data_IF_681260025524
#
_entry.id   IF_681260025524
#
_cell.length_a   1.000
_cell.length_b   1.000
_cell.length_c   1.000
_cell.angle_alpha   90.00
_cell.angle_beta   90.00
_cell.angle_gamma   90.00
#
_symmetry.space_group_name_H-M   'P 1'
#
loop_
_entity.id
_entity.type
_entity.pdbx_description
1 polymer ?
#
# COMPACT_ATOMS: atom_id res chain seq x y z
N UNK A 1 23.12 4.09 -0.22
CA UNK A 1 22.70 3.91 1.46
C UNK A 1 23.23 5.80 1.34
N UNK A 2 21.75 5.75 2.13
CA UNK A 2 22.09 6.86 3.03
C UNK A 2 20.96 7.02 4.22
N UNK A 3 21.40 7.05 5.26
CA UNK A 3 20.18 6.60 6.75
C UNK A 3 20.38 7.92 7.41
N UNK A 4 19.35 8.91 7.87
CA UNK A 4 19.00 9.86 8.48
C UNK A 4 18.51 9.00 9.92
N UNK A 5 19.38 9.31 11.20
CA UNK A 5 19.14 8.24 12.04
C UNK A 5 18.34 9.84 12.87
N UNK A 6 16.95 9.25 13.39
CA UNK A 6 16.07 9.93 14.43
C UNK A 6 15.91 8.58 15.56
N UNK A 7 15.91 8.53 16.82
CA UNK A 7 15.74 7.20 17.24
C UNK A 7 15.47 5.99 17.41
N UNK A 8 15.89 4.65 16.88
CA UNK A 8 15.46 3.82 17.29
C UNK A 8 14.18 3.28 15.92
N UNK A 9 13.59 3.57 15.41
CA UNK A 9 12.86 2.63 14.16
C UNK A 9 13.74 2.99 12.83
N UNK A 10 13.98 1.94 11.81
CA UNK A 10 13.78 2.37 10.44
C UNK A 10 12.58 2.59 10.00
N UNK A 11 12.50 3.66 9.39
CA UNK A 11 11.07 4.00 8.85
C UNK A 11 11.53 4.07 7.25
N UNK A 12 11.12 3.59 6.40
CA UNK A 12 10.95 4.05 4.97
C UNK A 12 10.35 5.50 4.42
N UNK A 13 11.38 6.57 3.53
CA UNK A 13 10.71 7.71 3.21
C UNK A 13 9.29 8.39 3.05
N UNK A 14 8.44 7.61 3.05
CA UNK A 14 7.03 7.86 3.15
C UNK A 14 6.33 7.96 4.72
N UNK A 15 6.79 7.22 5.36
CA UNK A 15 6.38 6.89 7.01
C UNK A 15 7.02 8.21 7.37
N UNK A 16 8.44 8.71 7.07
CA UNK A 16 8.93 10.13 8.16
C UNK A 16 8.09 11.34 8.02
N UNK A 17 7.76 10.66 6.43
CA UNK A 17 6.38 12.88 6.02
C UNK A 17 5.00 12.62 7.18
N UNK A 18 4.34 11.31 6.96
CA UNK A 18 3.41 10.80 7.86
C UNK A 18 3.79 11.42 9.47
N UNK A 19 5.34 11.21 10.07
CA UNK A 19 5.47 11.41 11.39
C UNK A 19 5.56 12.57 11.61
N UNK A 20 6.18 13.59 10.88
CA UNK A 20 6.16 15.03 11.13
C UNK A 20 4.60 15.69 10.53
N UNK A 21 3.91 15.00 10.22
CA UNK A 21 2.25 15.79 9.76
C UNK A 21 2.19 15.12 11.44
N UNK A 22 2.11 14.34 11.89
CA UNK A 22 1.42 14.27 13.42
C UNK A 22 2.26 14.91 14.37
N UNK A 23 3.68 15.56 14.02
CA UNK A 23 4.04 16.15 15.69
C UNK A 23 3.53 17.98 15.03
N UNK A 24 3.41 18.15 13.85
CA UNK A 24 2.73 19.50 13.52
C UNK A 24 1.41 19.63 13.90
N UNK A 25 0.05 18.54 13.89
CA UNK A 25 -0.87 18.80 14.41
C UNK A 25 -0.92 18.76 15.67
N UNK A 26 -0.20 18.12 16.23
CA UNK A 26 -0.16 17.86 17.57
C UNK A 26 0.26 19.40 18.93
N UNK A 27 1.22 20.16 18.07
CA UNK A 27 1.56 21.25 18.22
C UNK A 27 0.78 22.81 17.93
N UNK A 28 -0.11 22.26 16.86
CA UNK A 28 -1.07 23.41 16.46
C UNK A 28 -2.12 23.07 17.51
N UNK A 29 -2.93 21.96 18.30
CA UNK A 29 -4.06 21.76 19.08
C UNK A 29 -3.32 21.96 20.20
N UNK A 30 -1.87 22.15 20.94
CA UNK A 30 -1.45 22.79 22.06
C UNK A 30 -1.92 24.13 22.43
N UNK A 31 -1.59 24.83 20.99
CA UNK A 31 -1.60 26.54 20.94
C UNK A 31 -3.17 27.17 20.79
N UNK A 32 -4.12 26.02 21.14
CA UNK A 32 -5.92 26.67 21.22
C UNK A 32 -6.44 26.08 22.77
N UNK A 33 -5.63 25.14 23.22
CA UNK A 33 -5.73 25.08 25.02
C UNK A 33 -6.02 26.00 25.52
N UNK A 34 -5.41 27.22 25.48
CA UNK A 34 -4.91 28.16 26.87
C UNK A 34 -5.90 29.46 26.96
N UNK A 35 -6.98 29.44 27.77
CA UNK A 35 -8.10 30.70 27.74
C UNK A 35 -7.83 31.41 28.82
N UNK A 36 -7.88 32.62 28.61
CA UNK A 36 -7.86 33.91 29.09
C UNK A 36 -7.09 34.31 29.71
N UNK A 37 -6.67 35.83 29.64
CA UNK A 37 -5.90 37.05 30.92
C UNK A 37 -5.35 37.92 29.80
N UNK A 38 -5.79 39.23 29.51
CA UNK A 38 -6.61 40.53 30.61
C UNK A 38 -7.13 41.79 30.05
N UNK A 39 -7.93 41.97 29.94
CA UNK A 39 -8.20 42.74 29.87
C UNK A 39 -8.22 44.35 30.49
N UNK A 40 -7.39 45.47 29.73
CA UNK A 40 -7.29 46.81 30.66
C UNK A 40 -8.04 47.76 29.75
N UNK A 41 -8.24 49.12 30.62
CA UNK A 41 -8.96 49.48 29.71
C UNK A 41 -8.75 51.17 30.78
N UNK A 42 -8.34 51.76 29.89
CA UNK A 42 -8.29 53.49 30.33
C UNK A 42 -6.94 54.08 29.13
N UNK A 43 -7.88 55.35 28.63
CA UNK A 43 -8.89 56.36 28.71
C UNK A 43 -9.23 57.63 27.68
N UNK A 44 -9.80 58.03 27.47
CA UNK A 44 -9.99 58.64 26.14
C UNK A 44 -9.64 59.73 25.74
N UNK A 45 -9.49 60.01 24.22
CA UNK A 45 -9.68 61.41 23.70
C UNK A 45 -10.82 61.61 22.54
N UNK A 46 -11.67 62.22 22.34
CA UNK A 46 -12.49 63.62 21.52
C UNK A 46 -12.67 62.32 20.00
N UNK A 47 -14.30 62.60 19.81
CA UNK A 47 -15.09 63.01 18.37
C UNK A 47 -14.26 62.61 16.89
N UNK A 48 -15.37 60.95 16.37
CA UNK A 48 -16.19 61.46 15.23
C UNK A 48 -16.99 60.42 15.38
N UNK A 49 -18.44 60.78 15.06
CA UNK A 49 -19.01 59.66 15.02
C UNK A 49 -19.44 59.36 13.56
N UNK A 50 -18.47 58.57 13.30
CA UNK A 50 -19.05 57.64 12.16
C UNK A 50 -19.70 56.52 12.22
N UNK A 51 -20.84 56.24 11.91
CA UNK A 51 -21.99 55.44 11.27
C UNK A 51 -21.51 53.90 11.29
N UNK A 52 -22.38 53.29 12.54
CA UNK A 52 -21.33 51.89 12.69
C UNK A 52 -21.41 51.44 11.10
N UNK A 53 -20.29 50.79 10.48
CA UNK A 53 -20.09 50.25 9.39
C UNK A 53 -20.45 48.55 10.11
N UNK A 54 -21.29 47.92 10.08
CA UNK A 54 -21.84 46.88 10.15
C UNK A 54 -20.23 45.54 9.99
N UNK A 55 -19.67 46.01 11.53
CA UNK A 55 -18.19 44.47 11.44
C UNK A 55 -19.27 43.09 12.03
N UNK A 56 -19.02 42.65 10.59
CA UNK A 56 -19.77 41.10 10.22
C UNK A 56 -18.46 40.52 10.33
N UNK A 57 -18.39 39.82 11.56
CA UNK A 57 -17.82 38.95 12.26
C UNK A 57 -16.90 37.75 11.09
N UNK A 58 -15.55 38.31 10.97
CA UNK A 58 -14.79 37.44 9.66
C UNK A 58 -14.43 36.02 10.44
N UNK A 59 -15.37 35.62 11.66
CA UNK A 59 -14.77 34.59 12.14
C UNK A 59 -15.73 33.44 10.95
N UNK A 60 -16.91 33.47 10.70
CA UNK A 60 -17.76 33.19 9.73
C UNK A 60 -17.14 32.92 8.36
N UNK A 61 -16.65 33.89 7.67
CA UNK A 61 -16.49 33.65 6.48
C UNK A 61 -14.96 33.45 6.57
N UNK A 62 -14.06 33.25 7.80
CA UNK A 62 -12.83 32.44 7.98
C UNK A 62 -12.98 31.01 7.95
N UNK A 63 -14.10 30.49 8.37
CA UNK A 63 -14.78 29.16 8.45
C UNK A 63 -15.29 28.81 7.66
N UNK A 64 -15.87 29.63 6.42
CA UNK A 64 -16.37 28.81 5.10
C UNK A 64 -15.17 28.80 4.07
N UNK A 65 -14.54 29.48 4.15
CA UNK A 65 -13.07 29.70 3.51
C UNK A 65 -12.15 28.71 3.70
N UNK A 66 -12.36 28.45 4.72
CA UNK A 66 -11.65 27.12 5.36
C UNK A 66 -12.45 25.65 4.31
N UNK A 67 -13.52 25.83 4.80
CA UNK A 67 -13.88 24.40 4.08
C UNK A 67 -14.21 24.24 2.80
N UNK A 68 -14.45 25.63 1.55
CA UNK A 68 -14.09 25.64 0.36
C UNK A 68 -12.74 25.27 0.05
N UNK A 69 -11.99 25.80 0.52
CA UNK A 69 -10.57 25.48 0.23
C UNK A 69 -10.00 24.10 0.02
N UNK A 70 -10.28 23.26 1.64
CA UNK A 70 -9.79 21.85 1.70
C UNK A 70 -11.05 21.13 0.59
N UNK A 71 -12.40 21.52 0.61
CA UNK A 71 -13.17 21.00 -0.34
C UNK A 71 -12.69 21.03 -2.29
N UNK A 72 -11.77 22.38 -2.68
CA UNK A 72 -11.53 22.44 -3.50
C UNK A 72 -10.16 21.05 -3.94
N UNK A 73 -9.30 21.04 -2.32
CA UNK A 73 -8.25 20.09 -2.66
C UNK A 73 -8.78 18.83 -2.74
N UNK A 74 -9.73 18.47 -2.33
CA UNK A 74 -10.04 17.14 -2.23
C UNK A 74 -10.35 17.03 -3.60
N UNK A 75 -11.40 17.37 -4.10
CA UNK A 75 -11.95 17.34 -5.27
C UNK A 75 -11.06 17.58 -6.29
N UNK A 76 -10.18 18.21 -6.11
CA UNK A 76 -8.39 18.09 -7.29
C UNK A 76 -8.03 16.82 -7.00
N UNK A 77 -7.40 16.44 -5.96
CA UNK A 77 -6.87 15.36 -5.77
C UNK A 77 -7.98 14.03 -6.28
N UNK A 78 -8.99 13.92 -6.11
CA UNK A 78 -9.86 12.82 -6.42
C UNK A 78 -10.08 12.82 -7.94
N UNK A 79 -9.95 13.90 -9.01
CA UNK A 79 -10.18 14.61 -10.21
C UNK A 79 -8.52 13.86 -10.42
N UNK A 80 -7.90 14.06 -10.17
CA UNK A 80 -5.98 13.58 -10.23
C UNK A 80 -6.50 11.89 -10.47
N UNK A 81 -6.86 11.22 -9.23
CA UNK A 81 -6.87 9.94 -8.88
C UNK A 81 -7.85 8.83 -10.02
N UNK A 82 -8.81 9.70 -10.58
CA UNK A 82 -9.80 9.38 -10.96
C UNK A 82 -9.51 9.47 -12.59
N UNK A 83 -8.35 10.35 -12.95
CA UNK A 83 -7.71 10.86 -14.32
C UNK A 83 -6.37 10.63 -13.87
N UNK A 84 -6.09 9.44 -13.76
CA UNK A 84 -4.86 9.51 -13.45
C UNK A 84 -4.16 10.11 -15.16
N UNK A 85 -2.86 11.03 -15.07
CA UNK A 85 -2.37 10.96 -16.81
C UNK A 85 -2.17 9.92 -16.73
N UNK A 86 -1.94 9.62 -18.07
CA UNK A 86 -1.42 8.22 -18.77
C UNK A 86 -0.46 8.58 -18.71
N UNK A 87 0.55 8.66 -17.43
CA UNK A 87 1.94 8.01 -17.03
C UNK A 87 1.92 6.52 -18.12
N UNK A 88 2.69 6.65 -18.87
CA UNK A 88 2.80 5.45 -19.96
C UNK A 88 3.35 4.65 -19.38
N UNK A 89 2.62 3.69 -18.48
CA UNK A 89 2.95 2.57 -17.73
C UNK A 89 3.50 1.73 -18.80
N UNK A 90 5.17 2.01 -18.72
CA UNK A 90 6.04 0.63 -19.40
C UNK A 90 5.62 -0.19 -19.41
N UNK A 91 4.72 -1.05 -20.66
CA UNK A 91 4.40 -2.24 -20.77
C UNK A 91 4.94 -3.41 -20.49
N UNK A 92 6.68 -2.93 -19.71
CA UNK A 92 7.68 -4.16 -19.44
C UNK A 92 6.85 -3.86 -17.68
N UNK A 93 6.82 -2.71 -17.25
CA UNK A 93 6.20 -3.07 -15.64
C UNK A 93 4.86 -3.58 -15.79
N UNK A 94 4.10 -3.62 -16.28
CA UNK A 94 2.57 -4.06 -16.00
C UNK A 94 3.00 -5.00 -16.08
N UNK A 95 3.67 -5.88 -17.22
CA UNK A 95 4.03 -7.11 -17.83
C UNK A 95 5.11 -8.18 -16.48
N UNK A 96 5.90 -7.52 -16.00
CA UNK A 96 6.34 -7.93 -14.75
C UNK A 96 5.33 -8.23 -13.65
N UNK A 97 4.83 -7.69 -13.52
CA UNK A 97 3.60 -7.33 -11.98
C UNK A 97 2.72 -8.52 -12.66
N UNK A 98 2.12 -8.72 -13.65
CA UNK A 98 1.57 -9.98 -14.29
C UNK A 98 2.19 -11.46 -13.72
N UNK A 99 3.15 -10.95 -14.19
CA UNK A 99 4.21 -12.59 -14.57
C UNK A 99 4.58 -12.97 -13.04
N UNK A 100 5.08 -11.84 -12.00
CA UNK A 100 4.82 -12.08 -10.17
C UNK A 100 3.47 -12.30 -9.78
N UNK A 101 2.44 -12.24 -10.20
CA UNK A 101 1.22 -12.22 -9.74
C UNK A 101 0.83 -13.65 -10.34
N UNK A 102 0.78 -14.40 -11.69
CA UNK A 102 1.12 -15.51 -11.93
C UNK A 102 1.65 -16.56 -11.32
N UNK A 103 2.92 -16.41 -10.87
CA UNK A 103 3.86 -17.03 -10.57
C UNK A 103 3.69 -17.86 -8.79
N UNK A 104 3.03 -16.40 -8.20
CA UNK A 104 2.86 -16.16 -6.88
C UNK A 104 1.12 -17.00 -6.87
N UNK A 105 0.42 -17.13 -7.25
CA UNK A 105 -0.59 -18.11 -8.13
C UNK A 105 -0.26 -19.56 -8.42
N UNK A 106 0.30 -19.87 -8.90
CA UNK A 106 0.87 -21.36 -9.39
C UNK A 106 1.57 -21.35 -8.08
N UNK A 107 2.39 -20.50 -7.21
CA UNK A 107 2.98 -21.29 -5.83
C UNK A 107 2.13 -21.76 -4.77
N UNK A 108 1.16 -20.98 -4.62
CA UNK A 108 -0.06 -21.25 -3.66
C UNK A 108 -0.78 -22.42 -4.05
N UNK A 109 -1.06 -23.07 -5.55
CA UNK A 109 -1.70 -24.03 -5.96
C UNK A 109 -0.82 -25.09 -5.61
N UNK A 110 0.54 -24.87 -5.82
CA UNK A 110 1.49 -26.06 -5.58
C UNK A 110 1.65 -26.48 -3.69
N UNK A 111 1.12 -25.53 -2.90
CA UNK A 111 1.02 -25.53 -1.88
C UNK A 111 -0.39 -26.21 -1.19
N UNK A 112 -1.28 -26.03 -2.01
CA UNK A 112 -2.57 -26.96 -1.82
C UNK A 112 -2.24 -28.45 -2.26
N UNK A 113 -1.34 -28.62 -3.20
CA UNK A 113 -1.06 -29.93 -3.56
C UNK A 113 -0.29 -30.67 -2.58
N UNK A 114 0.57 -29.76 -2.26
CA UNK A 114 1.60 -30.69 -1.16
C UNK A 114 0.57 -31.20 0.61
N UNK A 115 -0.32 -30.30 0.75
CA UNK A 115 -1.19 -30.58 1.95
C UNK A 115 -2.17 -31.24 1.15
N UNK A 116 -2.66 -31.65 0.60
CA UNK A 116 -3.39 -32.47 0.01
C UNK A 116 -2.29 -34.08 -0.06
N UNK A 117 -1.15 -34.12 -0.56
CA UNK A 117 -0.39 -35.62 -0.71
C UNK A 117 0.04 -35.54 0.81
N UNK A 118 0.39 -34.63 1.94
CA UNK A 118 0.40 -34.43 2.87
C UNK A 118 -1.01 -35.41 3.71
N UNK A 119 -2.07 -35.49 3.57
CA UNK A 119 -3.15 -36.57 4.08
C UNK A 119 -3.30 -37.49 3.25
N UNK A 120 -2.74 -37.82 2.52
CA UNK A 120 -2.52 -39.27 1.76
C UNK A 120 -3.51 -38.94 0.54
N UNK A 121 -3.81 -37.83 0.15
CA UNK A 121 -4.73 -38.06 -0.66
C UNK A 121 -4.32 -37.20 -2.23
N UNK A 122 -4.83 -37.79 -3.56
CA UNK A 122 -4.25 -37.17 -4.26
C UNK A 122 -5.02 -36.09 -4.85
N UNK A 123 -4.41 -35.30 -5.70
CA UNK A 123 -4.76 -33.78 -6.12
C UNK A 123 -6.06 -33.97 -7.38
N UNK A 124 -6.59 -33.44 -7.44
CA UNK A 124 -7.72 -33.42 -8.64
C UNK A 124 -6.72 -32.65 -9.90
N UNK A 125 -7.37 -33.97 -10.87
CA UNK A 125 -6.47 -33.14 -12.81
C UNK A 125 -6.21 -31.32 -13.39
N UNK A 126 -7.40 -31.04 -12.41
CA UNK A 126 -7.58 -29.68 -12.91
C UNK A 126 -6.62 -28.39 -11.83
N UNK A 127 -6.00 -29.05 -10.97
CA UNK A 127 -5.47 -28.43 -10.32
C UNK A 127 -3.98 -28.03 -10.76
N UNK A 128 -4.34 -27.13 -11.95
CA UNK A 128 -3.11 -26.51 -12.63
C UNK A 128 -2.56 -24.90 -12.43
N UNK A 129 -1.48 -24.52 -12.82
CA UNK A 129 -1.09 -23.21 -12.99
C UNK A 129 -1.76 -22.45 -13.85
N UNK A 130 -2.03 -21.25 -13.83
CA UNK A 130 -3.25 -20.21 -14.62
C UNK A 130 -2.17 -20.15 -16.06
N UNK A 131 -1.30 -20.15 -16.45
CA UNK A 131 -0.15 -20.00 -17.22
C UNK A 131 0.35 -20.77 -18.19
N UNK A 132 -0.13 -22.30 -17.75
CA UNK A 132 -0.06 -23.94 -18.29
C UNK A 132 -1.29 -24.45 -18.57
N UNK A 133 -1.21 -24.87 -19.78
CA UNK A 133 -2.77 -25.99 -19.73
C UNK A 133 -2.33 -27.38 -19.68
N UNK A 134 -0.88 -27.46 -19.73
CA UNK A 134 0.06 -28.95 -19.31
C UNK A 134 -0.15 -29.36 -17.78
N UNK A 135 -0.48 -30.38 -17.59
CA UNK A 135 -0.93 -31.70 -16.78
C UNK A 135 0.51 -31.07 -15.58
N UNK A 136 0.33 -30.89 -14.14
CA UNK A 136 1.40 -31.29 -13.57
C UNK A 136 2.20 -32.27 -13.67
N UNK A 137 3.55 -32.86 -13.85
CA UNK A 137 4.17 -34.12 -13.75
C UNK A 137 4.44 -35.03 -12.59
N UNK A 138 3.68 -36.41 -12.90
CA UNK A 138 4.00 -36.81 -11.06
C UNK A 138 5.16 -37.55 -11.15
N UNK A 139 5.71 -37.59 -10.56
CA UNK A 139 6.40 -39.00 -10.03
C UNK A 139 6.64 -39.64 -8.82
N UNK A 140 6.54 -40.75 -8.32
CA UNK A 140 6.71 -41.53 -7.78
C UNK A 140 7.90 -42.30 -7.63
N UNK A 141 8.61 -42.16 -6.42
CA UNK A 141 10.15 -42.78 -6.10
C UNK A 141 9.97 -43.53 -4.96
N UNK A 142 9.76 -45.07 -4.63
CA UNK A 142 10.10 -45.35 -3.50
C UNK A 142 8.93 -45.08 -2.21
N UNK A 143 7.43 -44.51 -3.13
CA UNK A 143 6.65 -44.08 -2.15
C UNK A 143 6.39 -42.37 -1.34
N UNK A 144 7.87 -41.96 -2.40
CA UNK A 144 7.96 -40.36 -2.09
C UNK A 144 6.79 -39.83 -3.70
N UNK A 145 5.46 -39.43 -3.07
CA UNK A 145 5.14 -38.87 -4.54
C UNK A 145 5.64 -36.77 -4.31
N UNK A 146 6.04 -36.91 -5.83
CA UNK A 146 6.60 -35.37 -6.10
C UNK A 146 5.94 -35.23 -7.22
N UNK A 147 5.02 -33.71 -7.13
CA UNK A 147 4.60 -32.92 -8.35
C UNK A 147 5.29 -31.87 -8.89
N UNK A 148 5.60 -31.72 -10.56
CA UNK A 148 6.57 -30.85 -10.83
C UNK A 148 5.71 -30.08 -11.72
N UNK A 149 6.01 -28.53 -12.07
CA UNK A 149 5.56 -27.91 -13.21
C UNK A 149 5.76 -28.39 -13.97
N UNK A 150 5.11 -28.18 -14.92
CA UNK A 150 5.34 -28.85 -16.65
C UNK A 150 6.60 -27.94 -17.48
N UNK A 151 6.64 -26.51 -17.31
CA UNK A 151 7.20 -25.52 -17.54
C UNK A 151 7.76 -24.24 -16.81
N UNK A 152 8.65 -24.91 -15.54
CA UNK A 152 9.23 -24.29 -14.61
C UNK A 152 10.38 -22.44 -15.04
N UNK A 153 10.23 -22.71 -16.54
CA UNK A 153 11.42 -22.27 -16.98
C UNK A 153 10.97 -20.35 -17.87
N UNK A 154 9.33 -20.90 -17.59
CA UNK A 154 8.94 -19.57 -17.88
C UNK A 154 8.92 -18.79 -16.64
N UNK A 155 9.15 -18.72 -15.48
CA UNK A 155 9.30 -17.85 -14.43
C UNK A 155 10.48 -17.90 -14.22
N UNK A 156 11.46 -18.45 -14.90
CA UNK A 156 13.08 -18.58 -14.64
C UNK A 156 13.47 -19.42 -13.95
N UNK A 157 12.71 -20.30 -13.54
CA UNK A 157 13.20 -21.44 -12.55
C UNK A 157 13.44 -22.85 -13.31
N UNK A 158 14.25 -23.47 -12.85
CA UNK A 158 15.10 -24.77 -13.32
C UNK A 158 13.81 -26.16 -13.09
N UNK A 159 13.35 -25.71 -11.63
CA UNK A 159 12.31 -26.78 -11.57
C UNK A 159 11.64 -25.71 -10.24
N UNK A 160 10.11 -26.22 -10.19
CA UNK A 160 8.93 -25.87 -9.37
C UNK A 160 8.31 -27.37 -9.17
N UNK A 161 8.49 -27.70 -7.55
CA UNK A 161 8.23 -29.00 -7.38
C UNK A 161 7.54 -29.06 -6.20
N UNK A 162 6.70 -29.88 -5.32
CA UNK A 162 6.26 -30.30 -4.04
C UNK A 162 6.03 -31.42 -3.70
N UNK A 163 5.62 -32.13 -2.98
CA UNK A 163 5.49 -33.73 -2.41
C UNK A 163 5.09 -33.90 -1.16
N UNK A 164 4.85 -35.04 -1.01
CA UNK A 164 4.22 -35.61 -0.03
C UNK A 164 4.70 -35.74 1.60
N UNK A 165 6.22 -35.02 1.75
CA UNK A 165 6.88 -35.60 2.42
C UNK A 165 7.04 -33.76 3.14
N UNK A 166 6.84 -32.87 2.14
CA UNK A 166 6.77 -31.58 2.57
C UNK A 166 5.59 -30.83 1.80
N UNK A 167 5.08 -29.91 2.28
CA UNK A 167 4.14 -28.97 1.89
C UNK A 167 4.49 -28.00 1.31
N UNK A 168 5.50 -27.45 1.31
CA UNK A 168 6.39 -26.12 0.93
C UNK A 168 6.89 -26.39 -0.46
N UNK A 169 6.36 -25.83 -1.62
CA UNK A 169 6.66 -25.54 -2.73
C UNK A 169 8.32 -25.32 -2.88
N UNK A 170 8.92 -26.12 -3.90
CA UNK A 170 10.55 -26.16 -3.95
C UNK A 170 11.22 -25.56 -5.19
N UNK A 171 11.96 -24.26 -4.87
CA UNK A 171 12.20 -24.02 -6.17
C UNK A 171 13.35 -23.55 -6.13
N UNK A 172 14.14 -24.09 -7.67
CA UNK A 172 15.24 -24.34 -7.95
C UNK A 172 15.66 -23.31 -9.12
N UNK A 173 16.43 -22.22 -8.82
CA UNK A 173 16.84 -21.21 -10.13
C UNK A 173 17.88 -21.74 -11.19
N UNK A 174 17.16 -21.69 -12.35
CA UNK A 174 18.43 -21.67 -13.23
C UNK A 174 19.32 -21.49 -13.45
N UNK A 175 20.79 -22.34 -13.42
CA UNK A 175 21.87 -21.53 -13.52
C UNK A 175 22.52 -20.73 -14.83
N UNK A 176 22.65 -19.85 -14.85
CA UNK A 176 22.91 -18.69 -15.80
C UNK A 176 23.71 -18.67 -16.40
#
# INVERSE_FOLDING_TARGET
MCSNFIDEIVLCESCSEAFESEKFVAAQTEKLERPNSTMVVEDQAAEKFNSPATRKNPSKAIQWAVVIVSGCIISAQLFFYSNPPLVEQQPSAIAKELQLSSLVKCMLLFREIGLILQDGRMPESDMLCADSDAANVLVNEGGNIRFYHPNPQHYGYEEISVGNTDAEPRIVLAEQ
#
